data_IF_611142748650
#
_entry.id   IF_611142748650
#
_cell.length_a   1.000
_cell.length_b   1.000
_cell.length_c   1.000
_cell.angle_alpha   90.00
_cell.angle_beta   90.00
_cell.angle_gamma   90.00
#
_symmetry.space_group_name_H-M   'P 1'
#
loop_
_entity.id
_entity.type
_entity.pdbx_description
1 polymer ?
#
# COMPACT_ATOMS: atom_id res chain seq x y z
N UNK A 1 69.59 -16.27 36.06
CA UNK A 1 69.09 -16.06 34.90
C UNK A 1 67.81 -15.44 34.45
N UNK A 2 67.60 -14.73 33.84
CA UNK A 2 66.74 -13.52 33.45
C UNK A 2 65.84 -14.30 32.59
N UNK A 3 64.52 -14.44 33.40
CA UNK A 3 63.20 -14.77 32.57
C UNK A 3 62.36 -13.36 32.30
N UNK A 4 62.69 -13.04 30.84
CA UNK A 4 61.56 -12.14 30.25
C UNK A 4 60.14 -12.47 29.86
N UNK A 5 59.24 -11.93 30.61
CA UNK A 5 57.95 -11.97 29.85
C UNK A 5 57.38 -11.04 29.17
N UNK A 6 57.12 -11.24 28.09
CA UNK A 6 56.23 -10.59 27.23
C UNK A 6 55.24 -10.64 27.38
N UNK A 7 54.49 -9.06 27.26
CA UNK A 7 53.09 -9.33 27.74
C UNK A 7 52.58 -8.20 26.08
N UNK A 8 51.97 -9.77 25.95
CA UNK A 8 51.27 -9.39 24.12
C UNK A 8 49.78 -8.32 25.12
N UNK A 9 49.97 -7.36 24.09
CA UNK A 9 48.94 -6.53 24.34
C UNK A 9 47.33 -6.73 23.35
N UNK A 10 46.49 -7.42 23.91
CA UNK A 10 45.24 -7.89 22.83
C UNK A 10 44.33 -6.21 23.05
N UNK A 11 44.18 -5.80 21.61
CA UNK A 11 43.51 -4.58 21.19
C UNK A 11 42.33 -5.22 20.90
N UNK A 12 41.34 -5.24 21.91
CA UNK A 12 39.99 -5.40 21.49
C UNK A 12 39.28 -3.95 20.70
N UNK A 13 39.65 -4.39 19.07
CA UNK A 13 38.44 -3.73 18.42
C UNK A 13 37.28 -3.99 19.27
N UNK A 14 36.42 -2.80 19.85
CA UNK A 14 34.96 -2.87 19.64
C UNK A 14 34.57 -2.65 18.44
N UNK A 15 34.01 -3.81 17.34
CA UNK A 15 33.11 -3.53 16.80
C UNK A 15 31.93 -2.83 16.77
N UNK A 16 31.69 -1.54 16.93
CA UNK A 16 30.48 -0.63 17.14
C UNK A 16 29.58 -0.99 16.37
N UNK A 17 28.49 -2.00 16.67
CA UNK A 17 27.17 -2.37 16.42
C UNK A 17 26.25 -1.18 16.18
N UNK A 18 26.38 -0.91 14.57
CA UNK A 18 25.52 0.59 14.23
C UNK A 18 23.75 -0.21 14.43
N UNK A 19 23.10 0.48 15.27
CA UNK A 19 21.58 0.01 15.25
C UNK A 19 21.35 0.66 14.42
N UNK A 20 20.69 -0.03 13.86
CA UNK A 20 19.87 0.54 12.55
C UNK A 20 18.99 1.54 13.18
N UNK A 21 18.85 2.65 13.43
CA UNK A 21 17.98 3.83 14.11
C UNK A 21 16.62 3.49 13.02
N UNK A 22 15.46 3.51 13.60
CA UNK A 22 14.16 2.94 13.04
C UNK A 22 14.16 4.46 12.68
N UNK A 23 13.71 4.40 11.20
CA UNK A 23 13.33 5.72 10.34
C UNK A 23 12.24 6.41 10.96
N UNK A 24 12.11 7.86 10.81
CA UNK A 24 11.42 9.26 10.73
C UNK A 24 9.64 8.56 10.79
N UNK A 25 8.96 9.13 11.40
CA UNK A 25 7.59 8.74 11.02
C UNK A 25 6.50 9.74 10.88
N UNK A 26 6.68 9.90 9.35
CA UNK A 26 6.37 11.69 8.95
C UNK A 26 4.99 12.00 8.78
N UNK A 27 3.75 10.52 8.31
CA UNK A 27 2.52 10.03 8.66
C UNK A 27 2.08 9.51 9.32
N UNK A 28 1.41 9.20 10.23
CA UNK A 28 1.05 8.19 11.04
C UNK A 28 -0.61 8.34 11.90
N UNK A 29 -1.53 7.48 10.88
CA UNK A 29 -2.82 7.49 11.37
C UNK A 29 -3.57 6.70 11.18
N UNK A 30 -4.59 6.15 11.78
CA UNK A 30 -5.87 5.12 12.01
C UNK A 30 -7.42 5.65 12.28
N UNK A 31 -8.41 5.52 12.12
CA UNK A 31 -9.47 4.88 12.82
C UNK A 31 -9.60 5.76 13.98
N UNK A 32 -10.21 6.64 14.85
CA UNK A 32 -10.47 7.10 16.04
C UNK A 32 -11.82 6.06 16.37
N UNK A 33 -12.50 5.21 15.92
CA UNK A 33 -13.59 4.33 15.73
C UNK A 33 -14.90 4.96 15.69
N UNK A 34 -16.32 4.06 16.16
CA UNK A 34 -17.32 4.79 16.12
C UNK A 34 -17.62 5.73 17.12
N UNK A 35 -18.27 6.87 16.49
CA UNK A 35 -18.45 7.99 17.83
C UNK A 35 -17.34 9.10 17.51
N UNK A 36 -16.21 8.72 16.99
CA UNK A 36 -14.88 9.92 16.65
C UNK A 36 -15.29 11.05 15.75
N UNK A 37 -13.93 11.36 14.86
CA UNK A 37 -14.07 11.94 13.60
C UNK A 37 -14.23 11.17 12.68
N UNK A 38 -15.04 11.23 11.54
CA UNK A 38 -15.40 10.79 10.51
C UNK A 38 -13.88 10.37 9.83
N UNK A 39 -14.03 9.51 9.33
CA UNK A 39 -12.85 8.70 8.39
C UNK A 39 -12.02 10.39 7.70
N UNK A 40 -13.14 10.55 6.78
CA UNK A 40 -13.08 11.30 6.30
C UNK A 40 -12.02 12.61 6.49
N UNK A 41 -12.43 13.32 7.87
CA UNK A 41 -11.45 14.14 8.59
C UNK A 41 -10.48 13.57 8.55
N UNK A 42 -9.81 12.56 9.12
CA UNK A 42 -8.77 11.79 9.98
C UNK A 42 -8.10 11.96 8.51
N UNK A 43 -8.55 11.06 7.57
CA UNK A 43 -7.92 10.68 5.93
C UNK A 43 -7.26 12.00 5.62
N UNK A 44 -8.20 13.05 5.53
CA UNK A 44 -7.60 14.44 4.94
C UNK A 44 -6.96 15.19 5.67
N UNK A 45 -6.58 14.99 7.40
CA UNK A 45 -5.42 15.42 7.72
C UNK A 45 -4.35 15.11 7.83
N UNK A 46 -4.64 13.64 7.66
CA UNK A 46 -3.04 12.94 7.50
C UNK A 46 -2.43 12.66 5.98
N UNK A 47 -3.08 12.99 4.85
CA UNK A 47 -2.51 12.59 3.30
C UNK A 47 -3.26 14.05 2.55
N UNK A 48 -4.33 15.21 2.97
CA UNK A 48 -3.51 16.34 2.41
C UNK A 48 -6.11 16.61 2.36
N UNK A 49 -6.45 17.57 1.56
CA UNK A 49 -7.30 18.00 1.59
C UNK A 49 -7.89 17.24 0.38
N UNK A 50 -7.09 16.80 -0.28
CA UNK A 50 -7.63 16.35 -1.96
C UNK A 50 -6.97 14.86 -1.76
N UNK A 51 -7.28 14.50 -0.83
CA UNK A 51 -6.70 12.45 -0.31
C UNK A 51 -8.10 11.65 -0.80
N UNK A 52 -9.10 11.93 -1.20
CA UNK A 52 -10.32 11.19 -1.63
C UNK A 52 -10.73 11.07 -2.78
N UNK A 53 -10.97 9.81 -2.79
CA UNK A 53 -11.74 9.45 -4.32
C UNK A 53 -12.71 8.18 -3.95
N UNK A 54 -13.66 8.94 -3.79
CA UNK A 54 -14.28 7.43 -3.48
C UNK A 54 -16.12 8.19 -3.94
N UNK A 55 -16.73 7.24 -4.25
CA UNK A 55 -17.93 7.24 -4.73
C UNK A 55 -19.41 7.24 -4.36
N UNK A 56 -19.38 7.96 -2.82
CA UNK A 56 -20.39 8.61 -2.12
C UNK A 56 -21.72 9.06 -3.11
N UNK A 57 -21.54 9.94 -3.63
CA UNK A 57 -22.07 10.81 -4.78
C UNK A 57 -23.24 9.69 -5.97
N UNK A 58 -22.77 8.57 -6.08
CA UNK A 58 -23.33 7.35 -6.81
C UNK A 58 -24.16 7.02 -6.30
N UNK A 59 -24.72 7.37 -5.19
CA UNK A 59 -25.95 7.29 -4.62
C UNK A 59 -27.27 8.15 -3.87
N UNK A 60 -28.28 8.40 -3.84
CA UNK A 60 -29.10 9.91 -3.79
C UNK A 60 -30.68 8.87 -2.84
N UNK A 61 -29.98 9.84 -1.43
CA UNK A 61 -29.16 10.62 -0.60
C UNK A 61 -27.19 9.78 -0.62
N UNK A 62 -26.47 10.54 -0.78
CA UNK A 62 -25.06 10.39 -0.71
C UNK A 62 -24.62 9.08 0.59
N UNK A 63 -23.85 8.05 0.11
CA UNK A 63 -23.65 6.94 1.63
C UNK A 63 -21.93 7.41 1.69
N UNK A 64 -21.55 6.81 2.55
CA UNK A 64 -20.23 6.80 3.07
C UNK A 64 -19.84 5.65 2.65
N UNK A 65 -18.70 5.64 2.10
CA UNK A 65 -17.83 4.24 1.40
C UNK A 65 -16.93 4.09 2.57
N UNK A 66 -16.54 4.91 3.42
CA UNK A 66 -15.08 4.45 4.42
C UNK A 66 -15.89 4.80 5.68
N UNK A 67 -15.90 3.85 6.64
CA UNK A 67 -16.89 3.61 7.67
C UNK A 67 -15.38 3.39 9.14
N UNK A 68 -16.32 3.62 9.97
CA UNK A 68 -15.01 3.83 11.26
C UNK A 68 -15.56 1.60 11.81
N UNK A 69 -14.79 0.96 12.31
CA UNK A 69 -14.90 -0.09 12.64
C UNK A 69 -13.70 -0.60 13.70
N UNK A 70 -14.40 -1.29 15.09
CA UNK A 70 -13.78 -1.66 16.13
C UNK A 70 -13.11 -3.42 16.47
N UNK A 71 -12.45 -3.56 15.86
CA UNK A 71 -12.17 -5.11 15.55
C UNK A 71 -11.04 -5.79 16.45
N UNK A 72 -11.05 -6.56 17.57
CA UNK A 72 -10.41 -7.38 18.47
C UNK A 72 -9.25 -7.27 17.82
N UNK A 73 -8.58 -7.81 16.82
CA UNK A 73 -7.10 -8.11 16.64
C UNK A 73 -6.29 -6.19 15.92
N UNK A 74 -6.89 -5.59 15.86
CA UNK A 74 -6.21 -4.18 15.45
C UNK A 74 -7.05 -3.15 16.13
N UNK A 75 -7.99 -3.08 17.17
CA UNK A 75 -8.63 -2.01 17.07
C UNK A 75 -9.32 -1.15 16.26
N UNK A 76 -9.40 -0.15 16.21
CA UNK A 76 -10.50 1.09 15.19
C UNK A 76 -9.78 0.56 14.06
N UNK A 77 -10.58 0.90 13.02
CA UNK A 77 -9.68 -0.07 11.36
C UNK A 77 -11.04 0.81 10.80
N UNK A 78 -10.36 1.42 9.15
CA UNK A 78 -11.48 1.70 8.42
C UNK A 78 -12.18 0.57 7.42
N UNK A 79 -13.13 0.52 7.23
CA UNK A 79 -14.22 -0.19 6.27
C UNK A 79 -14.57 0.35 4.93
N UNK A 80 -13.35 -0.20 3.84
CA UNK A 80 -13.83 0.21 2.40
C UNK A 80 -14.67 -0.54 2.02
N UNK A 81 -15.86 0.50 1.10
CA UNK A 81 -17.00 -0.80 0.60
C UNK A 81 -17.07 0.04 -0.98
N UNK A 82 -17.56 -1.04 -1.62
CA UNK A 82 -17.41 -0.82 -3.03
C UNK A 82 -18.99 -1.70 -3.40
N UNK A 83 -19.95 -0.97 -3.87
CA UNK A 83 -21.13 -1.76 -4.02
C UNK A 83 -21.22 -1.90 -5.90
N UNK A 84 -21.17 -3.19 -5.91
CA UNK A 84 -20.70 -3.48 -7.56
C UNK A 84 -21.94 -3.10 -8.52
N UNK A 85 -22.53 -3.09 -8.31
CA UNK A 85 -24.28 -2.41 -9.30
C UNK A 85 -24.36 -1.02 -9.09
N UNK A 86 -24.22 -0.41 -8.21
CA UNK A 86 -24.49 1.42 -7.69
C UNK A 86 -23.10 1.97 -7.88
N UNK A 87 -22.11 1.70 -7.73
CA UNK A 87 -20.88 2.28 -7.48
C UNK A 87 -20.35 3.01 -9.05
N UNK A 88 -19.27 3.80 -8.59
CA UNK A 88 -18.51 3.90 -9.86
C UNK A 88 -17.21 4.32 -9.89
N UNK A 89 -16.49 5.35 -10.55
CA UNK A 89 -15.60 5.72 -10.70
C UNK A 89 -15.29 6.84 -10.24
N UNK A 90 -15.33 8.15 -9.58
CA UNK A 90 -16.10 9.81 -9.20
C UNK A 90 -14.81 10.57 -9.87
N UNK A 91 -13.93 9.63 -10.62
CA UNK A 91 -13.09 10.31 -11.45
C UNK A 91 -13.42 10.50 -12.98
N UNK A 92 -14.61 9.53 -13.47
CA UNK A 92 -14.67 10.17 -15.15
C UNK A 92 -14.98 9.07 -15.53
N UNK A 93 -14.61 7.65 -15.35
CA UNK A 93 -14.50 6.43 -16.23
C UNK A 93 -15.72 5.50 -15.63
N UNK A 94 -16.54 5.21 -16.69
CA UNK A 94 -17.58 4.41 -16.76
C UNK A 94 -17.20 2.92 -16.44
N UNK A 95 -16.28 2.62 -16.79
CA UNK A 95 -15.82 1.09 -16.48
C UNK A 95 -14.80 0.56 -15.30
N UNK A 96 -14.72 1.36 -14.20
CA UNK A 96 -14.13 0.98 -13.62
C UNK A 96 -14.98 1.67 -12.18
N UNK A 97 -14.08 0.68 -10.80
CA UNK A 97 -14.91 1.54 -9.54
C UNK A 97 -13.88 1.66 -8.55
N UNK A 98 -14.10 2.75 -7.60
CA UNK A 98 -12.82 3.39 -6.83
C UNK A 98 -13.30 3.62 -6.24
N UNK A 99 -12.74 2.95 -4.28
CA UNK A 99 -13.13 4.05 -3.48
C UNK A 99 -12.04 3.71 -2.81
N UNK A 100 -10.80 5.07 -2.97
CA UNK A 100 -9.55 5.11 -2.64
C UNK A 100 -8.71 6.30 -2.36
N UNK A 101 -7.63 6.29 -1.12
CA UNK A 101 -7.75 7.60 -0.48
C UNK A 101 -5.66 7.33 -0.90
N UNK A 102 -5.17 8.76 -0.92
CA UNK A 102 -4.23 8.61 -1.48
C UNK A 102 -3.17 9.79 -0.61
N UNK A 103 -2.17 9.90 -0.60
CA UNK A 103 -1.09 10.77 -0.70
C UNK A 103 -1.22 12.12 -1.98
N UNK A 104 -1.93 13.41 -1.28
CA UNK A 104 -2.75 13.92 -1.80
C UNK A 104 -1.69 15.33 -2.53
N UNK A 105 -1.82 16.21 -3.33
CA UNK A 105 -0.77 16.91 -3.63
C UNK A 105 -1.04 18.34 -2.67
N UNK A 106 -1.93 18.47 -1.61
CA UNK A 106 -1.72 19.04 -0.32
C UNK A 106 -1.45 18.36 1.06
N UNK A 107 -0.51 17.03 1.07
CA UNK A 107 -0.07 16.85 1.91
C UNK A 107 1.28 17.35 2.36
N UNK A 108 1.23 17.22 3.48
CA UNK A 108 3.49 17.48 3.38
C UNK A 108 4.26 16.47 2.63
N UNK A 109 5.27 17.63 2.68
CA UNK A 109 6.41 16.88 1.36
C UNK A 109 7.00 15.68 1.67
N UNK A 110 7.07 15.73 2.98
CA UNK A 110 7.73 14.96 4.02
C UNK A 110 7.14 12.82 3.12
N UNK A 111 5.87 13.04 3.05
CA UNK A 111 5.28 11.95 2.86
C UNK A 111 5.51 12.21 0.85
N UNK A 112 5.83 12.66 0.53
CA UNK A 112 5.56 12.32 -1.29
C UNK A 112 7.25 11.77 -1.82
N UNK A 113 7.14 11.00 -1.93
CA UNK A 113 8.16 9.90 -2.40
C UNK A 113 8.93 11.00 -4.14
N UNK A 114 10.60 11.33 -3.80
CA UNK A 114 11.28 12.02 -4.29
C UNK A 114 12.68 11.37 -4.60
N UNK A 115 13.20 11.32 -5.46
CA UNK A 115 14.78 11.28 -5.20
C UNK A 115 15.90 11.35 -4.24
N UNK A 116 15.39 12.48 -3.93
CA UNK A 116 16.15 12.55 -2.36
C UNK A 116 15.16 12.08 -1.32
N UNK A 117 13.79 12.06 -1.07
CA UNK A 117 13.62 11.15 -0.22
C UNK A 117 12.54 9.67 -0.42
N UNK A 118 13.67 8.84 0.31
CA UNK A 118 13.33 7.81 0.19
C UNK A 118 12.12 7.11 1.21
N UNK A 119 11.17 6.45 1.37
CA UNK A 119 10.10 6.61 1.62
C UNK A 119 9.72 4.98 1.90
N UNK A 120 9.32 4.29 3.17
CA UNK A 120 8.80 2.91 3.70
C UNK A 120 7.32 3.16 4.10
N UNK A 121 6.30 2.59 3.44
CA UNK A 121 5.14 2.71 3.45
C UNK A 121 4.91 1.40 4.14
N UNK A 122 4.26 1.73 5.73
CA UNK A 122 3.34 -0.08 6.28
C UNK A 122 2.21 0.72 6.48
N UNK A 123 1.24 -0.52 6.59
CA UNK A 123 -0.29 -0.29 6.87
C UNK A 123 -0.78 -1.68 7.13
N UNK A 124 -2.04 -2.24 7.57
CA UNK A 124 -2.42 -3.35 7.95
C UNK A 124 -3.91 -3.34 6.87
N UNK A 125 -3.44 -4.46 6.24
CA UNK A 125 -5.40 -4.82 5.44
C UNK A 125 -5.49 -6.13 5.98
N UNK A 126 -6.92 -5.98 5.27
CA UNK A 126 -7.57 -7.20 5.25
C UNK A 126 -8.89 -7.30 4.31
N UNK A 127 -8.73 -8.36 3.13
CA UNK A 127 -9.84 -8.43 2.67
C UNK A 127 -10.65 -9.19 3.07
N UNK A 128 -12.05 -8.93 2.83
CA UNK A 128 -13.37 -9.35 3.06
C UNK A 128 -13.25 -11.08 2.64
N UNK A 129 -13.87 -11.45 3.39
CA UNK A 129 -14.19 -13.20 3.38
C UNK A 129 -14.32 -13.96 2.04
N UNK A 130 -15.61 -12.93 1.47
CA UNK A 130 -15.85 -13.26 0.42
C UNK A 130 -15.85 -12.66 -1.17
N UNK A 131 -15.00 -11.65 -0.54
CA UNK A 131 -14.25 -10.70 -1.99
C UNK A 131 -13.76 -11.01 -2.65
N UNK A 132 -14.52 -11.18 -4.01
CA UNK A 132 -14.53 -11.67 -5.19
C UNK A 132 -13.53 -10.73 -6.00
N UNK A 133 -12.69 -11.33 -7.27
CA UNK A 133 -12.11 -10.65 -8.10
C UNK A 133 -12.24 -11.15 -9.18
N UNK A 134 -12.05 -10.55 -10.49
CA UNK A 134 -12.42 -10.79 -11.84
C UNK A 134 -11.40 -10.61 -12.27
N UNK A 135 -11.14 -11.48 -13.96
CA UNK A 135 -9.88 -11.87 -14.48
C UNK A 135 -9.28 -10.15 -15.15
N UNK A 136 -9.59 -9.17 -14.23
CA UNK A 136 -9.18 -7.89 -14.45
C UNK A 136 -8.63 -7.40 -13.32
N UNK A 137 -8.15 -6.18 -13.11
CA UNK A 137 -7.31 -6.02 -11.58
C UNK A 137 -8.47 -5.35 -11.07
N UNK A 138 -8.31 -5.55 -9.51
CA UNK A 138 -8.92 -5.04 -8.22
C UNK A 138 -7.44 -4.61 -7.85
N UNK A 139 -6.54 -3.14 -7.79
CA UNK A 139 -6.04 -2.77 -7.17
C UNK A 139 -6.30 -2.24 -5.63
N UNK A 140 -5.33 -3.10 -4.34
CA UNK A 140 -5.54 -2.54 -3.10
C UNK A 140 -4.40 -1.46 -2.42
N UNK A 141 -3.64 -1.32 -3.49
CA UNK A 141 -2.40 -0.38 -2.86
C UNK A 141 -1.69 0.02 -4.04
N UNK A 142 -1.32 1.15 -4.67
CA UNK A 142 -0.62 1.30 -5.39
C UNK A 142 0.41 2.66 -5.12
N UNK A 143 1.88 1.95 -6.04
CA UNK A 143 2.58 3.43 -5.93
C UNK A 143 2.57 4.18 -7.41
N UNK A 144 2.39 5.38 -7.22
CA UNK A 144 1.76 6.30 -8.78
C UNK A 144 2.55 7.37 -8.55
N UNK A 145 2.90 7.28 -9.92
CA UNK A 145 3.87 9.01 -10.36
C UNK A 145 2.57 10.37 -10.26
N UNK A 146 3.15 11.30 -10.64
CA UNK A 146 2.35 12.50 -10.76
C UNK A 146 2.81 13.17 -11.73
N UNK A 147 2.92 13.72 -12.54
CA UNK A 147 3.38 13.99 -13.77
C UNK A 147 4.31 12.63 -14.46
N UNK A 148 5.39 13.17 -15.52
CA UNK A 148 6.18 12.30 -16.09
C UNK A 148 5.34 10.75 -16.92
N UNK A 149 5.73 9.66 -17.09
CA UNK A 149 5.04 8.65 -17.21
C UNK A 149 3.92 8.22 -16.27
N UNK A 150 2.96 8.99 -15.80
CA UNK A 150 1.90 8.50 -15.05
C UNK A 150 0.76 7.99 -15.29
N UNK A 151 0.83 7.88 -16.50
CA UNK A 151 -0.42 6.81 -17.35
C UNK A 151 -0.97 5.19 -16.88
N UNK A 152 -0.12 4.77 -15.72
CA UNK A 152 -0.17 3.46 -15.46
C UNK A 152 0.76 4.02 -14.12
N UNK A 153 -0.08 3.12 -12.90
CA UNK A 153 0.92 2.93 -11.36
C UNK A 153 1.88 2.60 -11.57
N UNK A 154 3.37 2.69 -10.96
CA UNK A 154 4.61 1.89 -10.49
C UNK A 154 4.42 0.63 -10.49
N UNK A 155 3.94 0.77 -9.39
CA UNK A 155 3.49 -1.05 -8.40
C UNK A 155 2.18 -0.67 -7.52
N UNK A 156 1.93 -2.20 -7.80
CA UNK A 156 0.12 -2.34 -7.49
C UNK A 156 0.20 -3.72 -6.80
N UNK A 157 -0.46 -4.03 -5.56
CA UNK A 157 -0.83 -5.03 -5.25
C UNK A 157 -2.21 -5.46 -5.90
N UNK A 158 -2.36 -6.61 -6.51
CA UNK A 158 -3.51 -6.56 -7.07
C UNK A 158 -3.85 -7.50 -7.16
N UNK A 159 -5.37 -7.74 -6.27
CA UNK A 159 -6.40 -9.15 -6.65
C UNK A 159 -6.72 -9.20 -8.13
N UNK A 160 -6.38 -10.32 -8.89
CA UNK A 160 -6.70 -10.96 -10.05
C UNK A 160 -7.26 -12.29 -10.26
N UNK A 161 -8.06 -12.74 -11.01
CA UNK A 161 -7.97 -13.98 -11.51
C UNK A 161 -7.16 -14.80 -12.45
N UNK A 162 -6.20 -15.49 -12.42
CA UNK A 162 -5.31 -15.98 -13.81
C UNK A 162 -5.82 -17.41 -13.85
N UNK A 163 -5.81 -17.92 -14.93
CA UNK A 163 -6.16 -19.06 -15.40
C UNK A 163 -7.10 -20.02 -14.89
N UNK A 164 -8.58 -19.07 -14.24
CA UNK A 164 -9.44 -19.23 -13.43
C UNK A 164 -9.07 -19.62 -11.96
N UNK A 165 -7.74 -19.01 -11.68
CA UNK A 165 -7.24 -19.04 -9.93
C UNK A 165 -7.48 -17.71 -9.48
N UNK A 166 -8.01 -17.37 -8.26
CA UNK A 166 -7.92 -16.07 -7.62
C UNK A 166 -6.29 -15.68 -7.48
N UNK A 167 -5.76 -14.43 -7.49
CA UNK A 167 -4.49 -14.34 -6.81
C UNK A 167 -4.06 -13.28 -6.32
N UNK A 168 -3.21 -12.59 -5.84
CA UNK A 168 -2.90 -11.42 -5.16
C UNK A 168 -1.62 -11.22 -5.65
N UNK A 169 -1.36 -10.39 -6.33
CA UNK A 169 -0.10 -10.30 -7.22
C UNK A 169 0.42 -9.07 -7.42
N UNK A 170 1.83 -8.85 -6.96
CA UNK A 170 2.54 -7.81 -6.87
C UNK A 170 3.19 -7.44 -8.27
N UNK A 171 2.73 -6.06 -9.05
CA UNK A 171 2.98 -5.86 -9.92
C UNK A 171 3.93 -4.74 -10.31
N UNK A 172 4.44 -4.85 -11.60
CA UNK A 172 5.57 -4.05 -11.98
C UNK A 172 4.71 -3.41 -13.22
N UNK A 173 4.42 -2.00 -13.67
CA UNK A 173 4.36 -1.62 -14.94
C UNK A 173 5.76 -1.08 -15.25
N UNK A 174 6.15 -1.20 -16.52
CA UNK A 174 7.34 -0.49 -16.79
C UNK A 174 7.43 0.70 -17.43
N UNK A 175 7.70 1.79 -17.57
CA UNK A 175 8.35 3.34 -18.16
C UNK A 175 7.92 2.83 -19.36
N UNK A 176 7.41 3.62 -20.43
CA UNK A 176 7.73 3.85 -22.12
C UNK A 176 7.12 2.76 -22.76
N UNK A 177 6.98 1.30 -22.00
CA UNK A 177 6.69 0.04 -22.81
C UNK A 177 5.33 -0.81 -22.62
N UNK A 178 4.24 0.30 -21.86
CA UNK A 178 3.42 -0.46 -21.20
C UNK A 178 2.74 -2.07 -20.86
N UNK A 179 4.37 -2.72 -20.43
CA UNK A 179 4.68 -3.95 -20.18
C UNK A 179 4.68 -4.20 -18.62
N UNK A 180 3.60 -4.65 -18.11
CA UNK A 180 3.12 -5.50 -17.22
C UNK A 180 4.29 -6.33 -16.76
N UNK A 181 4.11 -6.54 -15.58
CA UNK A 181 5.53 -7.34 -14.94
C UNK A 181 5.09 -8.15 -13.54
N UNK A 182 4.43 -9.30 -13.37
CA UNK A 182 4.08 -9.68 -11.78
C UNK A 182 5.43 -10.26 -11.54
N UNK A 183 5.81 -9.85 -10.92
CA UNK A 183 7.20 -9.75 -9.74
C UNK A 183 6.55 -10.91 -8.91
N UNK A 184 5.41 -10.86 -8.16
CA UNK A 184 4.88 -12.38 -7.18
C UNK A 184 3.66 -12.24 -7.62
N UNK A 185 3.27 -13.48 -7.03
CA UNK A 185 2.16 -13.78 -7.30
C UNK A 185 1.73 -15.23 -6.57
N UNK A 186 0.76 -14.91 -5.25
CA UNK A 186 0.07 -16.02 -4.36
C UNK A 186 -1.11 -16.43 -4.63
N UNK A 187 -1.80 -17.47 -3.98
CA UNK A 187 -2.94 -17.75 -3.76
C UNK A 187 -3.60 -16.41 -3.05
N UNK A 188 -4.95 -15.64 -3.38
CA UNK A 188 -5.40 -14.41 -3.18
C UNK A 188 -6.37 -15.27 -1.45
N UNK A 189 -6.84 -16.60 -1.55
CA UNK A 189 -6.61 -16.74 0.28
C UNK A 189 -5.32 -16.60 0.57
N UNK A 190 -4.41 -16.53 0.53
CA UNK A 190 -3.20 -16.17 1.79
C UNK A 190 -3.46 -14.39 2.23
N UNK A 191 -4.26 -13.70 1.95
CA UNK A 191 -4.32 -12.07 2.63
C UNK A 191 -6.42 -12.23 2.62
N UNK A 192 -7.23 -13.10 2.19
CA UNK A 192 -8.93 -13.15 2.39
C UNK A 192 -8.68 -13.54 3.92
N UNK A 193 -9.68 -12.87 4.51
CA UNK A 193 -10.24 -12.69 6.31
C UNK A 193 -9.04 -12.96 7.10
N UNK A 194 -7.94 -12.14 6.98
CA UNK A 194 -6.77 -12.07 7.75
C UNK A 194 -5.96 -10.96 7.50
N UNK A 195 -5.34 -10.69 8.84
CA UNK A 195 -4.88 -8.99 8.89
C UNK A 195 -3.61 -9.65 8.37
N UNK A 196 -3.28 -8.76 7.57
CA UNK A 196 -1.62 -8.73 7.02
C UNK A 196 -1.05 -7.20 7.05
N UNK A 197 0.23 -7.53 7.61
CA UNK A 197 0.76 -6.36 7.45
C UNK A 197 1.64 -6.20 6.33
N UNK A 198 1.66 -4.78 5.96
CA UNK A 198 2.15 -4.70 4.34
C UNK A 198 3.42 -3.84 4.59
N UNK A 199 4.86 -4.18 4.52
CA UNK A 199 5.95 -2.92 4.19
C UNK A 199 6.14 -2.76 3.07
N UNK A 200 6.35 -1.71 2.39
CA UNK A 200 6.83 -1.64 1.11
C UNK A 200 7.81 -0.51 1.49
N UNK A 201 8.95 -0.58 1.06
CA UNK A 201 10.42 0.02 1.01
C UNK A 201 10.75 0.49 -0.45
N UNK A 202 11.24 2.17 -0.73
CA UNK A 202 11.64 2.51 -2.16
C UNK A 202 12.60 3.60 -1.92
N UNK A 203 13.16 3.48 -3.04
CA UNK A 203 13.86 4.52 -3.61
C UNK A 203 13.08 5.04 -4.95
N UNK A 204 13.34 6.48 -5.25
CA UNK A 204 12.46 7.03 -6.03
C UNK A 204 13.41 7.41 -7.42
N UNK A 205 13.63 6.36 -7.64
CA UNK A 205 15.15 6.75 -8.76
C UNK A 205 14.95 5.77 -10.32
N UNK A 206 15.74 6.41 -11.17
CA UNK A 206 15.30 5.38 -12.51
C UNK A 206 16.03 4.31 -11.91
N UNK A 207 17.55 4.04 -11.66
CA UNK A 207 17.81 2.94 -10.64
C UNK A 207 17.15 2.71 -9.65
N UNK A 208 16.29 2.78 -9.08
CA UNK A 208 15.80 2.28 -7.83
C UNK A 208 15.92 1.35 -7.12
N UNK A 209 15.48 1.13 -6.06
CA UNK A 209 15.37 -0.11 -5.08
C UNK A 209 13.78 0.09 -4.78
N UNK A 210 13.62 -1.71 -4.76
CA UNK A 210 12.07 -1.52 -3.95
C UNK A 210 12.44 -2.70 -3.32
N UNK A 211 12.03 -2.89 -2.19
CA UNK A 211 11.13 -3.84 -1.38
C UNK A 211 9.81 -4.21 -0.40
N UNK A 212 9.52 -5.12 -0.72
CA UNK A 212 8.22 -5.43 -0.70
C UNK A 212 7.91 -6.72 0.34
N UNK A 213 7.59 -6.90 1.60
CA UNK A 213 7.07 -7.78 2.39
C UNK A 213 5.51 -7.56 3.42
N UNK A 214 4.74 -8.77 2.82
CA UNK A 214 3.67 -9.11 3.03
C UNK A 214 3.46 -10.40 4.45
N UNK A 215 3.42 -10.17 5.57
CA UNK A 215 3.34 -11.10 6.51
C UNK A 215 1.59 -11.03 7.64
N UNK A 216 1.56 -12.06 7.43
CA UNK A 216 0.30 -12.28 8.33
C UNK A 216 0.55 -11.55 9.77
N UNK A 217 -0.38 -10.99 10.17
CA UNK A 217 -0.55 -10.95 11.87
C UNK A 217 -0.25 -11.41 13.13
N UNK A 218 -1.18 -12.18 12.40
CA UNK A 218 -1.16 -13.49 13.64
C UNK A 218 -0.05 -14.24 14.24
N UNK A 219 0.78 -14.56 13.09
CA UNK A 219 2.20 -15.34 13.63
C UNK A 219 3.16 -15.02 12.60
N UNK A 220 3.22 -14.07 12.34
CA UNK A 220 4.57 -13.31 11.60
C UNK A 220 4.81 -13.63 9.99
N UNK A 221 4.31 -14.59 9.87
CA UNK A 221 4.36 -15.33 8.41
C UNK A 221 4.55 -14.86 7.04
N UNK A 222 5.97 -15.28 6.24
CA UNK A 222 5.85 -13.73 5.34
C UNK A 222 5.19 -14.63 4.25
N UNK A 223 4.10 -14.10 3.64
CA UNK A 223 3.51 -14.97 2.83
C UNK A 223 3.82 -14.24 1.79
N UNK A 224 4.41 -13.31 0.94
CA UNK A 224 5.42 -12.51 0.22
C UNK A 224 6.29 -11.35 0.40
N UNK A 225 7.43 -11.74 -0.62
CA UNK A 225 8.47 -11.31 -0.34
C UNK A 225 9.35 -11.05 -1.57
N UNK A 226 9.19 -9.67 -1.74
CA UNK A 226 10.32 -9.34 -3.13
C UNK A 226 11.61 -7.70 -2.77
N UNK A 227 12.42 -8.43 -3.64
CA UNK A 227 13.67 -7.25 -3.60
C UNK A 227 14.20 -6.92 -5.25
N UNK A 228 14.27 -5.65 -5.41
CA UNK A 228 15.33 -5.47 -6.57
C UNK A 228 16.24 -4.36 -6.38
N UNK A 229 17.26 -4.51 -6.75
CA UNK A 229 17.59 -2.61 -6.44
C UNK A 229 18.55 -2.52 -7.66
N UNK A 230 17.85 -2.66 -8.65
CA UNK A 230 17.95 -1.84 -10.12
C UNK A 230 16.26 -2.06 -10.80
N UNK A 231 15.52 -1.31 -10.04
CA UNK A 231 13.92 -0.74 -10.80
C UNK A 231 13.85 0.08 -10.69
N UNK A 232 13.05 0.82 -12.06
CA UNK A 232 12.62 1.82 -12.10
C UNK A 232 11.38 2.58 -11.16
N UNK A 233 11.77 3.57 -10.65
CA UNK A 233 10.74 4.06 -9.20
C UNK A 233 10.43 5.37 -9.51
N UNK A 234 10.88 6.28 -10.66
CA UNK A 234 10.58 7.27 -10.72
C UNK A 234 9.92 7.64 -12.04
N UNK A 235 10.24 7.50 -12.96
CA UNK A 235 9.23 7.83 -14.22
C UNK A 235 9.53 9.34 -14.67
N UNK A 236 10.28 10.66 -13.76
CA UNK A 236 10.10 11.45 -14.59
C UNK A 236 9.14 12.36 -13.83
N UNK A 237 8.86 12.09 -12.72
CA UNK A 237 7.51 12.78 -12.56
C UNK A 237 7.84 13.82 -11.53
N UNK A 238 6.96 14.58 -10.66
CA UNK A 238 6.57 15.85 -9.60
C UNK A 238 7.45 14.96 -8.55
N UNK A 239 6.45 13.32 -8.23
CA UNK A 239 6.54 12.98 -6.79
C UNK A 239 5.86 11.70 -7.18
N UNK A 240 6.19 10.68 -6.30
CA UNK A 240 5.45 9.13 -6.38
C UNK A 240 4.29 9.33 -5.14
N UNK A 241 3.48 8.94 -5.16
CA UNK A 241 2.44 8.92 -4.13
C UNK A 241 1.63 7.33 -4.09
N UNK A 242 1.51 7.53 -2.70
CA UNK A 242 1.01 6.07 -2.55
C UNK A 242 -0.45 6.12 -2.38
N UNK A 243 -0.98 5.31 -2.74
CA UNK A 243 -2.94 4.87 -2.52
C UNK A 243 -3.30 3.69 -2.21
N UNK A 244 -4.34 3.89 -1.59
CA UNK A 244 -4.91 2.74 -0.72
C UNK A 244 -6.10 2.72 -0.59
N UNK A 245 -6.63 1.34 -1.08
CA UNK A 245 -8.60 0.75 -0.76
C UNK A 245 -9.02 -0.07 -1.91
N UNK A 246 -9.70 0.50 -2.70
CA UNK A 246 -10.29 -0.30 -3.88
C UNK A 246 -10.94 0.05 -5.20
N UNK A 247 -9.60 -0.19 -6.40
CA UNK A 247 -9.90 0.16 -7.59
C UNK A 247 -9.87 -0.64 -8.40
N UNK A 248 -10.61 -0.81 -9.44
CA UNK A 248 -11.13 -2.07 -10.17
C UNK A 248 -11.77 -1.93 -11.48
N UNK A 249 -11.93 -2.79 -12.38
CA UNK A 249 -12.17 -2.81 -13.72
C UNK A 249 -13.32 -3.83 -13.61
N UNK A 250 -14.51 -3.25 -13.96
CA UNK A 250 -16.00 -3.64 -14.30
C UNK A 250 -16.20 -4.73 -15.28
N UNK A 251 -15.40 -4.36 -16.32
CA UNK A 251 -15.31 -4.75 -17.58
C UNK A 251 -16.00 -6.66 -17.62
N UNK A 252 -15.74 -7.38 -16.09
CA UNK A 252 -15.59 -8.36 -15.80
C UNK A 252 -17.13 -8.60 -15.03
N UNK A 253 -17.69 -7.68 -14.77
CA UNK A 253 -18.67 -7.61 -13.55
C UNK A 253 -19.32 -8.76 -13.05
N UNK A 254 -19.20 -9.61 -13.94
CA UNK A 254 -20.25 -10.56 -13.86
C UNK A 254 -19.50 -11.62 -12.67
N UNK A 255 -18.09 -11.65 -12.52
CA UNK A 255 -17.21 -12.06 -11.45
C UNK A 255 -17.18 -11.38 -10.33
N UNK A 256 -17.57 -9.81 -10.30
CA UNK A 256 -17.29 -9.69 -8.98
C UNK A 256 -18.27 -9.69 -8.34
N UNK A 257 -18.29 -9.55 -6.90
CA UNK A 257 -19.50 -8.79 -5.84
C UNK A 257 -19.16 -7.59 -5.19
N UNK A 258 -19.48 -7.34 -4.01
CA UNK A 258 -19.03 -5.92 -2.92
C UNK A 258 -18.00 -6.11 -2.83
N UNK A 259 -17.38 -5.14 -2.96
CA UNK A 259 -15.75 -4.98 -2.25
C UNK A 259 -15.89 -4.48 -1.15
N UNK A 260 -15.06 -5.47 -0.32
CA UNK A 260 -14.64 -4.96 1.70
C UNK A 260 -13.51 -5.00 1.56
N UNK A 261 -12.59 -4.12 2.29
CA UNK A 261 -11.21 -4.35 2.58
C UNK A 261 -10.99 -3.52 4.00
N UNK A 262 -11.04 -3.54 5.09
CA UNK A 262 -10.41 -3.26 6.16
C UNK A 262 -8.93 -2.71 6.40
N UNK A 263 -8.71 -1.10 6.63
CA UNK A 263 -7.38 -0.91 6.53
C UNK A 263 -6.51 -0.39 8.11
N UNK A 264 -5.92 -0.43 8.34
CA UNK A 264 -5.87 0.17 10.10
C UNK A 264 -4.05 0.25 10.16
N UNK A 265 -3.70 1.51 11.32
CA UNK A 265 -2.45 1.86 11.77
C UNK A 265 -1.10 1.97 10.20
N UNK A 266 -1.94 2.98 9.41
CA UNK A 266 -0.93 3.85 8.32
C UNK A 266 0.32 4.58 8.79
N UNK A 267 1.38 4.24 8.53
CA UNK A 267 2.51 4.77 8.49
C UNK A 267 3.36 5.42 7.90
N UNK A 268 3.78 6.16 6.86
CA UNK A 268 5.13 6.70 6.15
C UNK A 268 5.86 6.99 7.06
N UNK A 269 7.16 6.53 6.55
CA UNK A 269 8.43 6.54 7.39
C UNK A 269 9.82 6.97 6.44
N UNK A 270 10.41 7.86 6.77
CA UNK A 270 11.55 8.54 6.12
C UNK A 270 12.70 7.69 6.30
#
# INVERSE_FOLDING_TARGET
MRCMRVALLFVFLLAGSVAAGAGEVVVEFTSDGPGGQSPYTIIKNALGTDSLEVPDNFHSPPVAHIQDQTLVAVGNCFLFILHRDKDGDPTGTTKNQRNEIKVGKYAIDEAKGTPDNPLTYEWLFKVGKDMKVSREFTHIFQLKSVGGDDSQPIITLTGAKVSGNDRLQLRYNQSSASKLQILRSIPWSSARNRWIKATISTTFKDDGYLKVRLSRLSDNYTILSYSNQNIDMWRGGTFVRSKYGIYRSLNYKTELNDGRVFFANFRIIK
#
